data_IF_514418189254
#
_entry.id   IF_514418189254
#
_cell.length_a   1.000
_cell.length_b   1.000
_cell.length_c   1.000
_cell.angle_alpha   90.00
_cell.angle_beta   90.00
_cell.angle_gamma   90.00
#
_symmetry.space_group_name_H-M   'P 1'
#
loop_
_entity.id
_entity.type
_entity.pdbx_description
1 polymer ?
#
# COMPACT_ATOMS: atom_id res chain seq x y z
N UNK A 1 -0.46 9.45 10.21
CA UNK A 1 -1.26 8.24 10.27
C UNK A 1 -1.97 8.00 11.83
N UNK A 2 -3.24 7.90 11.73
CA UNK A 2 -4.33 8.20 12.68
C UNK A 2 -4.21 6.72 13.91
N UNK A 3 -3.68 6.97 14.93
CA UNK A 3 -2.67 5.53 15.66
C UNK A 3 -4.36 4.87 16.34
N UNK A 4 -3.86 3.84 16.54
CA UNK A 4 -4.96 2.99 17.05
C UNK A 4 -4.11 2.08 18.58
N UNK A 5 -5.09 2.04 19.31
CA UNK A 5 -4.07 1.71 20.99
C UNK A 5 -5.51 0.38 21.19
N UNK A 6 -5.04 -1.42 21.53
CA UNK A 6 -6.00 -1.94 21.79
C UNK A 6 -6.42 -2.38 22.80
N UNK A 7 -6.55 -1.20 23.80
CA UNK A 7 -7.80 -1.29 24.64
C UNK A 7 -8.80 -0.93 24.66
N UNK A 8 -9.90 -0.89 22.95
CA UNK A 8 -10.66 -0.18 22.77
C UNK A 8 -11.57 -1.44 22.19
N UNK A 9 -12.44 -2.52 22.57
CA UNK A 9 -13.53 -2.95 21.71
C UNK A 9 -14.28 -1.58 21.15
N UNK A 10 -14.85 -1.79 19.75
CA UNK A 10 -15.94 -1.43 18.98
C UNK A 10 -15.54 -0.27 18.28
N UNK A 11 -15.22 -0.60 16.97
CA UNK A 11 -16.18 0.62 15.49
C UNK A 11 -16.48 1.61 15.76
N UNK A 12 -14.71 2.22 16.95
CA UNK A 12 -14.80 3.90 16.67
C UNK A 12 -13.49 4.70 16.00
N UNK A 13 -12.62 4.01 15.26
CA UNK A 13 -11.60 4.68 14.48
C UNK A 13 -11.71 5.18 13.18
N UNK A 14 -10.67 5.91 12.74
CA UNK A 14 -10.70 7.13 11.91
C UNK A 14 -11.00 6.10 10.67
N UNK A 15 -12.17 6.96 10.22
CA UNK A 15 -12.61 6.43 8.59
C UNK A 15 -11.91 7.23 7.17
N UNK A 16 -11.19 6.19 6.48
CA UNK A 16 -10.57 6.51 5.14
C UNK A 16 -11.89 6.55 4.11
N UNK A 17 -12.17 7.62 3.79
CA UNK A 17 -13.34 7.73 2.19
C UNK A 17 -12.74 8.07 1.34
N UNK A 18 -12.51 6.89 0.16
CA UNK A 18 -12.14 7.22 -0.99
C UNK A 18 -13.17 7.51 -2.24
N UNK A 19 -12.69 9.12 -2.47
CA UNK A 19 -13.86 9.96 -3.91
C UNK A 19 -13.26 9.05 -4.90
N UNK A 20 -14.33 9.34 -5.54
CA UNK A 20 -14.69 9.19 -7.35
C UNK A 20 -13.23 9.39 -7.56
N UNK A 21 -12.86 8.47 -8.44
CA UNK A 21 -12.05 8.39 -10.10
C UNK A 21 -12.40 9.83 -10.34
N UNK A 22 -11.37 10.48 -10.83
CA UNK A 22 -11.33 11.94 -12.03
C UNK A 22 -11.03 11.27 -13.16
N UNK A 23 -11.34 11.37 -14.03
CA UNK A 23 -10.90 11.01 -15.61
C UNK A 23 -9.65 10.56 -16.02
N UNK A 24 -9.82 9.35 -16.06
CA UNK A 24 -9.52 8.08 -16.67
C UNK A 24 -9.64 6.52 -15.85
N UNK A 25 -9.92 6.82 -14.78
CA UNK A 25 -10.99 5.50 -14.27
C UNK A 25 -12.10 5.97 -13.68
N UNK A 26 -13.56 5.73 -14.57
CA UNK A 26 -14.64 5.64 -13.89
C UNK A 26 -15.10 4.68 -13.28
N UNK A 27 -14.41 3.83 -13.13
CA UNK A 27 -14.50 2.19 -12.26
C UNK A 27 -14.07 2.50 -10.30
N UNK A 28 -15.19 1.90 -9.88
CA UNK A 28 -15.19 1.82 -8.47
C UNK A 28 -13.63 0.77 -8.20
N UNK A 29 -12.84 1.77 -7.05
CA UNK A 29 -11.76 1.04 -6.62
C UNK A 29 -12.10 0.24 -5.62
N UNK A 30 -12.17 -1.52 -6.01
CA UNK A 30 -12.24 -1.99 -4.83
C UNK A 30 -11.19 -2.52 -3.92
N UNK A 31 -11.09 -2.44 -2.72
CA UNK A 31 -10.42 -2.74 -2.61
C UNK A 31 -9.52 -4.00 -1.78
N UNK A 32 -9.24 -4.97 -3.39
CA UNK A 32 -8.69 -6.21 -3.29
C UNK A 32 -7.06 -6.35 -3.58
N UNK A 33 -6.47 -7.80 -3.12
CA UNK A 33 -4.78 -7.27 -2.99
C UNK A 33 -4.62 -6.43 -1.86
N UNK A 34 -4.69 -6.77 -0.76
CA UNK A 34 -4.77 -5.69 0.20
C UNK A 34 -3.10 -5.79 1.09
N UNK A 35 -2.43 -4.41 1.34
CA UNK A 35 -1.46 -4.57 1.55
C UNK A 35 -1.36 -4.85 3.76
N UNK A 36 -2.14 -4.50 3.77
CA UNK A 36 -2.85 -3.86 5.23
C UNK A 36 -4.69 -4.49 5.45
N UNK A 37 -4.40 -5.21 6.85
CA UNK A 37 -6.18 -5.56 7.33
C UNK A 37 -6.97 -3.86 7.79
N UNK A 38 -8.00 -3.88 6.99
CA UNK A 38 -8.78 -2.91 7.09
C UNK A 38 -10.24 -3.54 7.44
N UNK A 39 -11.15 -2.87 8.41
CA UNK A 39 -12.82 -3.15 8.37
C UNK A 39 -13.65 -2.30 7.56
N UNK A 40 -14.14 -2.58 6.68
CA UNK A 40 -14.94 -1.40 6.20
C UNK A 40 -16.40 -1.71 6.93
N UNK A 41 -16.71 -0.28 7.05
CA UNK A 41 -17.51 0.49 8.06
C UNK A 41 -18.92 0.44 7.30
N UNK A 42 -18.91 1.29 6.09
CA UNK A 42 -19.92 1.11 4.92
C UNK A 42 -19.43 1.07 3.65
N UNK A 43 -20.00 1.20 2.64
CA UNK A 43 -19.49 1.30 1.22
C UNK A 43 -18.72 2.35 1.05
N UNK A 44 -17.48 2.95 0.65
CA UNK A 44 -16.41 3.22 0.51
C UNK A 44 -15.92 3.86 1.77
N UNK A 45 -16.48 3.80 2.76
CA UNK A 45 -15.91 3.64 4.35
C UNK A 45 -14.98 2.87 4.70
N UNK A 46 -13.62 2.67 4.96
CA UNK A 46 -13.21 2.01 5.90
C UNK A 46 -12.04 2.19 7.21
N UNK A 47 -12.07 1.48 8.02
CA UNK A 47 -11.40 1.97 9.03
C UNK A 47 -9.61 1.98 8.45
N UNK A 48 -9.23 2.93 9.52
CA UNK A 48 -7.06 2.80 9.38
C UNK A 48 -6.70 1.76 9.01
N UNK A 49 -5.21 1.64 9.13
CA UNK A 49 -4.58 0.72 8.25
C UNK A 49 -4.74 -0.05 10.61
N UNK A 50 -4.88 -0.71 10.53
CA UNK A 50 -4.44 -1.48 12.42
C UNK A 50 -2.82 -1.39 11.97
N UNK A 51 -2.56 -0.83 12.74
CA UNK A 51 -1.08 -0.52 13.20
C UNK A 51 -0.91 -0.45 14.87
N UNK A 52 0.22 -0.85 15.53
CA UNK A 52 0.50 -0.64 16.86
C UNK A 52 0.53 0.85 16.80
N UNK A 53 -0.33 1.54 17.86
CA UNK A 53 -0.14 2.61 18.29
C UNK A 53 1.68 3.36 18.70
N UNK A 54 2.41 2.29 19.24
CA UNK A 54 3.81 3.18 19.91
C UNK A 54 4.72 2.76 18.49
N UNK A 55 4.18 2.38 17.10
CA UNK A 55 4.98 2.86 15.49
C UNK A 55 4.37 3.51 14.69
N UNK A 56 5.58 4.16 14.82
CA UNK A 56 5.50 5.26 13.34
C UNK A 56 5.48 4.15 12.02
N UNK A 57 4.30 5.00 10.60
CA UNK A 57 3.80 4.00 9.80
C UNK A 57 4.69 5.47 9.07
N UNK A 58 5.69 4.74 7.84
CA UNK A 58 6.47 5.60 6.92
C UNK A 58 5.60 6.89 6.10
N UNK A 59 6.12 7.36 5.94
CA UNK A 59 5.59 8.05 4.67
C UNK A 59 5.00 7.13 3.18
N UNK A 60 4.38 7.41 2.59
CA UNK A 60 3.35 6.75 1.31
C UNK A 60 2.65 7.09 0.86
N UNK A 61 2.63 7.00 -0.82
CA UNK A 61 0.81 7.06 -1.56
C UNK A 61 0.29 6.61 -1.26
N UNK A 62 -0.99 6.46 -1.35
CA UNK A 62 -2.14 4.84 -0.81
C UNK A 62 -1.75 4.42 -1.82
N UNK A 63 -1.52 3.11 -1.98
CA UNK A 63 -1.81 1.76 -2.90
C UNK A 63 -0.46 2.27 -4.28
N UNK A 64 0.85 2.92 -4.33
CA UNK A 64 1.80 3.39 -4.85
C UNK A 64 2.31 2.15 -5.44
N UNK A 65 1.76 0.82 -4.74
CA UNK A 65 2.78 -0.97 -5.19
C UNK A 65 1.66 -1.31 -6.52
N UNK A 66 0.54 -0.55 -6.77
CA UNK A 66 -0.09 -0.85 -7.65
C UNK A 66 -0.29 -0.06 -9.10
N UNK A 67 -0.38 -0.83 -10.46
CA UNK A 67 -0.85 0.08 -11.67
C UNK A 67 -1.83 1.37 -11.70
N UNK A 68 -2.80 0.70 -10.61
CA UNK A 68 -3.99 1.54 -10.39
C UNK A 68 -4.08 1.76 -9.00
N UNK A 69 -4.66 3.67 -9.08
CA UNK A 69 -4.38 3.45 -7.39
C UNK A 69 -5.64 4.96 -7.06
N UNK A 70 -5.89 5.55 -5.93
CA UNK A 70 -7.65 6.44 -5.89
C UNK A 70 -6.11 7.48 -6.54
N UNK A 71 -7.18 8.77 -6.49
CA UNK A 71 -6.79 10.41 -6.79
C UNK A 71 -6.88 11.09 -5.58
N UNK A 72 -7.79 10.29 -5.18
CA UNK A 72 -8.29 11.18 -3.74
C UNK A 72 -8.18 10.25 -2.35
N UNK A 73 -8.00 11.12 -1.44
CA UNK A 73 -8.23 10.24 -0.30
C UNK A 73 -8.73 11.14 1.11
N UNK A 74 -10.16 11.24 1.32
CA UNK A 74 -10.49 11.91 2.59
C UNK A 74 -9.83 10.99 3.99
N UNK A 75 -9.58 11.44 4.95
CA UNK A 75 -9.39 11.34 6.18
C UNK A 75 -10.51 11.92 7.23
N UNK A 76 -11.61 11.27 8.14
CA UNK A 76 -12.24 11.76 9.16
C UNK A 76 -11.42 11.17 10.54
N UNK A 77 -11.43 12.29 11.77
CA UNK A 77 -11.14 11.84 12.85
C UNK A 77 -12.29 11.84 13.36
N UNK A 78 -12.79 10.74 13.90
CA UNK A 78 -13.85 10.58 14.84
C UNK A 78 -13.81 10.77 16.46
N UNK A 79 -12.59 10.36 16.74
CA UNK A 79 -11.80 10.50 17.90
C UNK A 79 -10.51 11.00 18.07
N UNK A 80 -9.68 11.95 18.70
CA UNK A 80 -9.05 12.97 18.45
C UNK A 80 -8.36 11.91 19.80
N UNK A 81 -6.73 11.55 19.53
CA UNK A 81 -5.78 10.98 20.26
C UNK A 81 -5.34 12.35 21.55
N UNK A 82 -5.19 11.44 22.55
CA UNK A 82 -4.99 12.38 23.75
C UNK A 82 -3.12 13.10 23.53
N UNK A 83 -2.59 12.39 22.77
CA UNK A 83 -1.20 12.25 22.44
C UNK A 83 -0.88 11.60 20.97
N UNK A 84 0.04 12.82 20.04
CA UNK A 84 0.16 12.24 19.10
C UNK A 84 -0.54 11.59 17.91
N UNK A 85 -0.70 10.87 17.27
CA UNK A 85 -1.52 10.23 16.32
C UNK A 85 -1.91 10.72 14.88
N UNK A 86 -1.32 12.18 14.68
CA UNK A 86 -1.03 13.18 13.72
C UNK A 86 -1.25 12.31 12.25
N UNK A 87 -1.68 12.92 11.09
CA UNK A 87 -1.35 12.50 10.05
C UNK A 87 -0.44 13.42 9.24
N UNK A 88 0.58 13.62 9.20
CA UNK A 88 1.51 13.98 8.20
C UNK A 88 1.61 13.92 7.14
N UNK A 89 1.08 15.29 6.22
CA UNK A 89 0.97 15.15 4.55
C UNK A 89 1.95 15.79 3.78
N UNK A 90 2.57 15.61 3.00
CA UNK A 90 4.00 16.28 2.47
C UNK A 90 3.57 16.26 0.80
N UNK A 91 4.28 17.78 0.17
CA UNK A 91 3.54 17.79 -1.10
C UNK A 91 4.44 17.30 -1.97
N UNK A 92 4.22 15.98 -2.73
CA UNK A 92 5.22 15.10 -3.49
C UNK A 92 6.24 15.81 -4.59
N UNK A 93 5.92 17.14 -5.00
CA UNK A 93 6.72 17.52 -5.83
C UNK A 93 7.45 18.30 -5.19
N UNK A 94 7.95 18.49 -4.11
CA UNK A 94 8.96 18.83 -3.61
C UNK A 94 9.77 18.09 -2.83
N UNK A 95 9.00 16.66 -2.21
CA UNK A 95 9.54 15.45 -2.21
C UNK A 95 10.93 14.92 -2.97
N UNK A 96 9.97 15.12 -4.63
CA UNK A 96 10.45 14.60 -5.20
C UNK A 96 11.86 15.34 -6.04
N UNK A 97 11.72 16.78 -5.54
CA UNK A 97 12.96 17.72 -5.75
C UNK A 97 14.21 17.16 -4.59
N UNK A 98 13.89 16.81 -3.71
CA UNK A 98 14.76 16.59 -2.77
C UNK A 98 15.42 15.05 -2.78
N UNK A 99 14.70 14.28 -3.40
CA UNK A 99 14.93 13.04 -3.71
C UNK A 99 16.35 13.42 -4.90
N UNK A 100 16.32 14.35 -5.77
CA UNK A 100 17.16 14.24 -6.51
C UNK A 100 17.26 13.88 -8.06
N UNK A 101 17.41 14.94 -9.01
CA UNK A 101 16.90 14.11 -10.51
C UNK A 101 17.23 13.08 -11.53
N UNK A 102 18.59 12.72 -10.67
CA UNK A 102 19.62 11.51 -10.70
C UNK A 102 18.73 10.03 -10.92
N UNK A 103 18.08 10.28 -9.38
CA UNK A 103 17.19 9.46 -9.20
C UNK A 103 16.08 9.20 -9.30
N UNK A 104 15.07 10.33 -9.96
CA UNK A 104 13.77 10.14 -10.43
C UNK A 104 13.91 9.48 -11.27
N UNK A 105 15.19 9.89 -12.53
CA UNK A 105 14.80 9.38 -14.32
C UNK A 105 15.53 8.07 -13.62
N UNK A 106 16.61 7.33 -12.92
CA UNK A 106 16.59 5.83 -12.52
C UNK A 106 15.26 5.05 -12.77
N UNK A 107 14.41 5.46 -11.87
CA UNK A 107 13.54 4.91 -11.08
C UNK A 107 12.63 4.77 -12.22
N UNK A 108 12.59 6.69 -13.29
CA UNK A 108 11.48 6.46 -14.13
C UNK A 108 11.45 5.31 -15.33
N UNK A 109 12.99 5.47 -15.91
CA UNK A 109 13.57 4.15 -16.67
C UNK A 109 13.46 2.88 -15.94
N UNK A 110 13.59 2.74 -14.93
CA UNK A 110 13.35 1.00 -14.26
C UNK A 110 11.97 0.38 -13.97
N UNK A 111 11.64 0.89 -13.32
CA UNK A 111 10.14 0.88 -12.56
C UNK A 111 10.70 -0.23 -11.50
N UNK A 112 9.40 -0.33 -10.76
CA UNK A 112 10.11 -1.78 -9.76
C UNK A 112 8.86 -2.33 -9.58
N UNK A 113 9.47 -3.85 -9.49
CA UNK A 113 8.51 -5.03 -9.33
C UNK A 113 8.37 -5.10 -7.81
N UNK A 114 7.28 -5.52 -7.17
CA UNK A 114 6.74 -6.01 -5.94
C UNK A 114 7.32 -7.66 -6.08
N UNK A 115 7.46 -8.52 -5.31
CA UNK A 115 7.68 -9.85 -5.51
C UNK A 115 6.68 -9.40 -4.15
N UNK A 116 6.09 -10.53 -3.84
CA UNK A 116 4.72 -10.92 -1.80
C UNK A 116 5.07 -12.17 -2.00
N UNK A 117 5.31 -12.63 -1.10
CA UNK A 117 5.28 -14.40 -0.62
C UNK A 117 4.27 -14.14 0.93
N UNK A 118 3.49 -15.18 0.40
CA UNK A 118 1.99 -15.28 1.36
C UNK A 118 2.49 -16.30 1.93
N UNK A 119 3.69 -16.06 3.31
CA UNK A 119 3.84 -16.97 4.33
C UNK A 119 2.91 -17.02 5.52
N UNK A 120 2.48 -17.82 6.24
CA UNK A 120 1.71 -18.31 6.88
C UNK A 120 2.29 -17.61 8.03
N UNK A 121 2.09 -16.54 9.19
CA UNK A 121 2.50 -16.09 10.57
C UNK A 121 3.45 -15.02 10.00
N UNK A 122 3.44 -14.92 8.68
CA UNK A 122 4.75 -14.14 8.25
C UNK A 122 3.91 -12.30 7.90
N UNK A 123 3.32 -12.76 6.84
CA UNK A 123 2.36 -11.82 6.36
C UNK A 123 0.72 -12.12 6.24
N UNK A 124 0.09 -11.30 5.57
CA UNK A 124 -1.72 -11.80 5.42
C UNK A 124 -1.70 -12.94 5.04
N UNK A 125 -2.66 -13.62 5.19
CA UNK A 125 -3.00 -15.01 4.67
C UNK A 125 -3.51 -14.38 3.29
N UNK A 126 -3.26 -15.59 2.07
CA UNK A 126 -3.84 -14.92 0.73
C UNK A 126 -5.37 -14.66 0.42
N UNK A 127 -5.82 -15.40 1.46
CA UNK A 127 -7.46 -15.58 1.41
C UNK A 127 -8.35 -14.16 2.09
N UNK A 128 -7.21 -13.50 2.90
CA UNK A 128 -7.38 -11.93 3.41
C UNK A 128 -7.37 -11.00 2.53
N UNK A 129 -6.16 -11.55 1.39
CA UNK A 129 -5.76 -10.20 0.76
C UNK A 129 -6.71 -10.45 -0.73
N UNK A 130 -6.85 -11.13 -0.73
CA UNK A 130 -8.11 -11.55 -2.16
C UNK A 130 -9.14 -11.73 -1.64
N UNK A 131 -9.49 -12.10 -0.45
CA UNK A 131 -10.94 -11.88 -0.38
C UNK A 131 -11.78 -13.06 -0.60
N UNK A 132 -11.08 -14.40 -0.44
CA UNK A 132 -11.50 -15.65 -1.30
C UNK A 132 -11.05 -16.98 -0.51
N UNK A 133 -11.62 -18.15 -0.73
CA UNK A 133 -10.66 -19.46 -0.12
C UNK A 133 -10.37 -19.98 -2.11
N UNK A 134 -10.78 -19.59 -2.88
CA UNK A 134 -11.03 -20.33 -4.19
C UNK A 134 -9.44 -20.02 -5.21
N UNK A 135 -8.78 -20.39 -5.34
CA UNK A 135 -6.99 -19.84 -5.87
C UNK A 135 -7.67 -19.78 -7.23
N UNK A 136 -8.71 -20.13 -8.23
CA UNK A 136 -8.74 -19.78 -9.44
C UNK A 136 -9.68 -18.59 -9.54
N UNK A 137 -10.21 -17.93 -8.23
CA UNK A 137 -10.65 -16.59 -8.50
C UNK A 137 -9.12 -15.44 -8.60
N UNK A 138 -8.04 -16.22 -7.19
CA UNK A 138 -7.11 -15.50 -7.33
C UNK A 138 -5.97 -15.33 -8.61
N UNK A 139 -6.38 -16.21 -9.60
CA UNK A 139 -5.35 -16.23 -10.67
C UNK A 139 -6.28 -15.70 -11.35
N UNK A 140 -7.40 -15.84 -12.08
CA UNK A 140 -8.24 -14.64 -12.19
C UNK A 140 -8.17 -13.14 -12.33
N UNK A 141 -7.82 -13.16 -11.00
CA UNK A 141 -7.59 -11.48 -10.63
C UNK A 141 -6.45 -10.93 -10.60
N UNK A 142 -5.32 -12.13 -10.65
CA UNK A 142 -3.59 -11.63 -11.22
C UNK A 142 -3.64 -11.57 -12.71
N UNK A 143 -4.25 -12.50 -13.27
CA UNK A 143 -4.21 -12.35 -14.73
C UNK A 143 -4.66 -10.61 -15.15
N UNK A 144 -5.84 -10.26 -14.33
CA UNK A 144 -6.60 -9.09 -15.39
C UNK A 144 -6.08 -8.01 -14.54
N UNK A 145 -5.22 -8.10 -13.56
CA UNK A 145 -4.72 -7.28 -13.64
C UNK A 145 -3.05 -6.70 -13.64
N UNK A 146 -3.01 -7.95 -14.76
CA UNK A 146 -1.07 -7.98 -14.83
C UNK A 146 -0.33 -8.04 -13.51
N UNK A 147 -0.76 -9.30 -12.89
CA UNK A 147 -0.05 -9.81 -11.30
C UNK A 147 0.69 -11.13 -12.33
N UNK A 148 1.78 -11.74 -11.89
CA UNK A 148 2.12 -12.55 -12.21
C UNK A 148 1.44 -13.81 -10.77
N UNK A 149 0.58 -14.78 -10.80
CA UNK A 149 0.35 -15.32 -9.40
C UNK A 149 1.59 -16.83 -9.76
N UNK A 150 2.04 -17.81 -8.81
CA UNK A 150 2.40 -18.54 -8.69
C UNK A 150 2.56 -19.44 -7.38
N UNK A 151 1.56 -20.90 -7.82
CA UNK A 151 1.38 -21.28 -6.51
C UNK A 151 2.71 -22.37 -6.36
N UNK A 152 3.12 -22.87 -5.35
CA UNK A 152 4.19 -23.64 -4.73
C UNK A 152 3.11 -24.97 -4.31
N UNK A 153 4.17 -26.15 -4.08
CA UNK A 153 3.31 -28.01 -4.17
C UNK A 153 2.76 -27.44 -3.08
N UNK A 154 3.40 -26.93 -1.88
CA UNK A 154 2.71 -26.78 -0.51
C UNK A 154 2.02 -25.93 -0.81
N UNK A 155 1.09 -25.40 -1.28
CA UNK A 155 0.27 -24.33 -1.45
C UNK A 155 0.26 -22.81 -1.32
N UNK A 156 1.88 -22.80 -0.88
CA UNK A 156 1.63 -21.02 -0.55
C UNK A 156 1.76 -20.62 -2.05
N UNK A 157 1.39 -19.25 -2.10
CA UNK A 157 1.11 -17.92 -3.03
C UNK A 157 2.39 -17.49 -3.07
N UNK A 158 3.43 -17.06 -4.35
CA UNK A 158 4.12 -15.83 -4.77
C UNK A 158 3.53 -15.16 -5.74
N UNK A 159 2.97 -13.85 -5.62
CA UNK A 159 2.84 -13.08 -6.29
C UNK A 159 3.88 -11.73 -7.15
N UNK A 160 4.00 -11.28 -8.07
CA UNK A 160 4.57 -10.46 -8.86
C UNK A 160 4.37 -9.45 -9.59
N UNK A 161 4.01 -8.19 -9.60
CA UNK A 161 3.86 -6.86 -10.40
C UNK A 161 4.49 -5.77 -10.47
N UNK A 162 4.90 -5.45 -11.85
CA UNK A 162 5.44 -4.63 -12.56
C UNK A 162 4.98 -3.46 -11.93
N UNK A 163 5.49 -2.18 -11.13
CA UNK A 163 4.63 -0.79 -11.22
C UNK A 163 5.74 0.27 -11.96
N UNK A 164 5.47 1.53 -11.31
CA UNK A 164 5.76 2.56 -11.98
C UNK A 164 7.01 3.11 -10.55
N UNK A 165 7.75 3.55 -11.09
CA UNK A 165 9.33 3.77 -10.42
C UNK A 165 8.91 5.90 -10.28
N UNK A 166 8.28 6.29 -10.87
CA UNK A 166 7.62 8.08 -10.89
C UNK A 166 6.30 7.94 -11.77
N UNK A 167 5.31 8.40 -11.05
CA UNK A 167 4.26 9.38 -11.72
C UNK A 167 4.24 10.64 -12.49
N UNK A 168 3.51 10.90 -13.12
CA UNK A 168 3.06 12.44 -13.58
C UNK A 168 2.19 12.92 -13.20
N UNK A 169 2.50 14.13 -12.13
CA UNK A 169 0.95 14.94 -11.83
C UNK A 169 0.12 15.57 -12.90
N UNK A 170 -1.18 14.41 -12.89
CA UNK A 170 -2.39 14.71 -13.90
C UNK A 170 -2.48 16.17 -14.05
N UNK A 171 -2.14 17.10 -12.98
CA UNK A 171 -2.56 18.63 -13.76
C UNK A 171 -1.47 19.54 -13.68
N UNK A 172 -0.33 18.95 -13.10
CA UNK A 172 1.15 20.01 -13.91
C UNK A 172 1.91 18.81 -14.18
N UNK A 173 2.07 17.90 -14.65
CA UNK A 173 2.92 16.82 -15.40
C UNK A 173 4.01 16.81 -14.96
N UNK A 174 4.33 17.45 -13.49
CA UNK A 174 5.65 17.04 -12.92
C UNK A 174 6.01 15.53 -12.13
N UNK A 175 7.05 15.24 -12.73
CA UNK A 175 7.21 13.81 -12.29
C UNK A 175 7.38 13.68 -10.32
N UNK A 176 7.00 12.77 -10.20
CA UNK A 176 6.23 13.05 -8.36
C UNK A 176 6.99 11.09 -8.09
N UNK A 177 7.86 11.25 -7.27
CA UNK A 177 8.28 9.96 -6.57
C UNK A 177 6.70 8.78 -5.78
N UNK A 178 6.35 8.23 -6.96
CA UNK A 178 5.33 7.29 -6.57
C UNK A 178 5.31 5.89 -6.52
N UNK A 179 6.40 5.64 -5.68
CA UNK A 179 5.93 4.15 -5.49
C UNK A 179 6.39 3.86 -3.96
N UNK A 180 6.34 3.12 -3.72
CA UNK A 180 6.95 2.74 -2.22
C UNK A 180 8.00 1.58 -2.16
N UNK A 181 8.88 2.01 -2.72
CA UNK A 181 10.47 0.86 -2.31
C UNK A 181 11.09 1.43 -1.19
N UNK A 182 11.25 2.45 -0.55
CA UNK A 182 11.78 2.65 0.53
C UNK A 182 11.22 1.75 1.66
N UNK A 183 9.64 1.47 1.76
CA UNK A 183 8.85 0.81 2.63
C UNK A 183 9.01 -0.74 2.48
N UNK A 184 9.30 -1.11 1.30
CA UNK A 184 8.94 -3.07 1.09
C UNK A 184 10.41 -3.73 0.81
N UNK A 185 11.93 -2.16 0.69
CA UNK A 185 12.96 -2.68 0.50
C UNK A 185 13.79 -3.21 1.68
N UNK A 186 14.55 -3.93 1.62
CA UNK A 186 14.96 -4.68 2.74
C UNK A 186 16.00 -3.72 3.94
N UNK A 187 15.94 -2.50 3.14
CA UNK A 187 17.31 -1.46 4.00
C UNK A 187 15.42 -0.74 5.03
N UNK A 188 14.74 -1.16 5.06
CA UNK A 188 13.37 -0.71 5.84
C UNK A 188 13.26 -1.69 6.72
N UNK A 189 13.94 -2.95 6.98
CA UNK A 189 14.04 -3.95 8.08
C UNK A 189 15.34 -3.42 8.86
N UNK A 190 15.11 -3.08 10.51
CA UNK A 190 16.00 -3.26 10.81
C UNK A 190 17.53 -3.61 10.97
N UNK A 191 18.69 -3.54 11.14
CA UNK A 191 20.11 -3.50 10.19
C UNK A 191 20.12 -5.27 10.90
N UNK A 192 20.03 -5.95 11.65
CA UNK A 192 19.92 -7.31 11.78
C UNK A 192 18.89 -8.06 10.79
N UNK A 193 17.56 -7.86 10.31
CA UNK A 193 16.59 -8.24 10.01
C UNK A 193 17.26 -7.68 8.05
N UNK A 194 17.58 -6.77 8.15
CA UNK A 194 18.46 -6.63 6.64
C UNK A 194 19.52 -7.81 6.51
N UNK A 195 20.45 -7.62 7.25
CA UNK A 195 21.28 -8.43 6.64
C UNK A 195 21.38 -9.91 6.87
N UNK A 196 19.94 -10.47 7.54
CA UNK A 196 19.03 -11.49 7.56
C UNK A 196 18.87 -11.89 6.16
N UNK A 197 18.15 -11.21 5.62
CA UNK A 197 17.51 -11.23 4.20
C UNK A 197 18.30 -11.02 2.77
N UNK A 198 19.20 -9.99 3.36
CA UNK A 198 20.31 -9.79 2.51
C UNK A 198 21.03 -10.89 1.50
N UNK A 199 21.49 -12.07 2.45
CA UNK A 199 22.22 -13.09 2.18
C UNK A 199 21.74 -14.26 1.08
N UNK A 200 22.75 -14.11 0.02
CA UNK A 200 22.28 -14.91 -1.24
C UNK A 200 21.36 -16.01 -0.62
#
# INVERSE_FOLDING_TARGET
MLKYSPLFENRKGPAIISPMGGRHSLQQYKYVYRSTPRTEITHRVSTATNYPARLEIPMHNECAYHTTWPLLLAFCCIEAPTEGGQTPIAPMGEVSRNIGQELIERMEEKGIEYIRHYHPNIDLPWETVFQTEDRSKVDEYCAHNGICSHWSADGLLRTSNRAQGIAFHPATSEKVFFNQAHLFYVSSLGHAQSQAMSRP
#
